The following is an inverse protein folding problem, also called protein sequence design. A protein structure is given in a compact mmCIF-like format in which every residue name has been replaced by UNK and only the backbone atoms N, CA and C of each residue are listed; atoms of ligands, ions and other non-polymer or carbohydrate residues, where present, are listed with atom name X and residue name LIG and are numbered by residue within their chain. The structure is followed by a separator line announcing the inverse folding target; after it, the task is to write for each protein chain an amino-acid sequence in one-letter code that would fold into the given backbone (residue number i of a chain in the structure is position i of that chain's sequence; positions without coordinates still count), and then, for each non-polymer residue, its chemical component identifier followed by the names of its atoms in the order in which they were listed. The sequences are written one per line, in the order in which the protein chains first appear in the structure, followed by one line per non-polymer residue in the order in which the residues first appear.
data_IF_804847665381
#
_entry.id   IF_804847665381
#
_cell.length_a   1.000
_cell.length_b   1.000
_cell.length_c   1.000
_cell.angle_alpha   90.00
_cell.angle_beta   90.00
_cell.angle_gamma   90.00
#
_symmetry.space_group_name_H-M   'P 1'
#
loop_
_entity.id
_entity.type
_entity.pdbx_description
1 polymer ?
#
# COMPACT_ATOMS: atom_id res chain seq x y z
N UNK A 1 3.47 13.48 23.63
CA UNK A 1 1.87 13.14 23.62
C UNK A 1 1.94 11.58 24.31
N UNK A 2 0.93 11.17 24.98
CA UNK A 2 0.61 9.73 25.25
C UNK A 2 0.30 8.90 23.64
N UNK A 3 0.65 7.78 23.59
CA UNK A 3 0.74 6.96 22.48
C UNK A 3 -0.81 6.96 22.22
N UNK A 4 -1.68 6.52 23.32
CA UNK A 4 -2.85 5.92 22.51
C UNK A 4 -3.43 7.14 22.05
N UNK A 5 -3.35 8.31 22.37
CA UNK A 5 -3.96 9.69 22.25
C UNK A 5 -3.50 10.18 20.66
N UNK A 6 -2.12 9.87 20.09
CA UNK A 6 -2.34 10.02 19.07
C UNK A 6 -2.38 9.31 18.07
N UNK A 7 -2.49 7.74 18.71
CA UNK A 7 -2.99 7.25 17.60
C UNK A 7 -4.89 7.15 17.43
N UNK A 8 -5.50 7.16 18.28
CA UNK A 8 -6.84 7.78 18.41
C UNK A 8 -6.64 9.15 17.67
N UNK A 9 -6.33 10.24 17.66
CA UNK A 9 -6.42 11.20 16.81
C UNK A 9 -6.50 10.92 14.87
N UNK A 10 -5.48 10.21 14.77
CA UNK A 10 -5.31 9.72 13.60
C UNK A 10 -6.27 8.76 13.47
N UNK A 11 -6.57 8.12 14.09
CA UNK A 11 -7.88 7.09 13.36
C UNK A 11 -9.20 7.52 13.50
N UNK A 12 -9.29 8.44 14.21
CA UNK A 12 -10.53 9.45 14.48
C UNK A 12 -10.67 10.54 12.85
N UNK A 13 -9.55 11.05 12.64
CA UNK A 13 -9.36 11.42 11.38
C UNK A 13 -9.80 10.78 10.37
N UNK A 14 -9.68 9.09 10.07
CA UNK A 14 -9.85 8.41 9.22
C UNK A 14 -11.34 7.91 8.83
N UNK A 15 -12.01 7.51 10.28
CA UNK A 15 -13.38 7.12 10.72
C UNK A 15 -14.42 8.33 10.03
N UNK A 16 -13.89 9.87 10.36
CA UNK A 16 -14.25 10.82 9.85
C UNK A 16 -14.49 11.14 8.25
N UNK A 17 -13.93 9.92 7.65
CA UNK A 17 -12.95 10.50 6.01
C UNK A 17 -12.25 11.35 6.14
N UNK A 18 -11.52 12.37 6.96
CA UNK A 18 -11.08 13.30 6.95
C UNK A 18 -9.63 13.49 6.13
N UNK A 19 -8.85 12.12 6.09
CA UNK A 19 -8.07 12.26 5.84
C UNK A 19 -7.48 10.97 5.71
N UNK A 20 -6.67 9.70 5.38
CA UNK A 20 -5.64 8.67 5.05
C UNK A 20 -5.04 8.26 6.37
N UNK A 21 -4.48 7.55 6.98
CA UNK A 21 -3.34 7.07 7.85
C UNK A 21 -2.34 7.79 7.40
N UNK A 22 -1.62 7.35 6.00
CA UNK A 22 -0.42 7.70 5.61
C UNK A 22 -0.76 9.59 5.99
N UNK A 23 -1.34 10.24 5.61
CA UNK A 23 -1.41 11.76 6.04
C UNK A 23 -1.73 11.62 7.63
N UNK A 24 -3.04 11.01 8.59
CA UNK A 24 -3.14 11.48 10.00
C UNK A 24 -2.28 10.78 11.04
N UNK A 25 -1.41 10.23 10.39
CA UNK A 25 -0.18 9.87 11.46
C UNK A 25 0.73 10.00 11.20
N UNK A 26 1.80 10.54 10.86
CA UNK A 26 2.84 11.48 10.68
C UNK A 26 3.06 12.64 11.30
N UNK A 27 1.91 13.90 11.46
CA UNK A 27 1.59 14.62 12.33
C UNK A 27 1.09 14.60 13.31
N UNK A 28 0.94 13.08 14.22
CA UNK A 28 1.12 12.78 15.36
C UNK A 28 2.32 12.24 15.95
N UNK A 29 2.65 11.04 15.56
CA UNK A 29 4.19 10.81 15.55
C UNK A 29 5.23 11.63 16.18
N UNK A 30 5.07 13.24 15.40
CA UNK A 30 6.16 13.92 15.78
C UNK A 30 5.45 14.34 17.29
N UNK A 31 4.24 14.28 18.00
CA UNK A 31 4.38 14.61 19.37
C UNK A 31 4.68 13.93 19.93
N UNK A 32 5.02 13.19 19.20
CA UNK A 32 5.15 11.32 20.58
C UNK A 32 6.69 11.12 20.61
N UNK A 33 6.73 10.96 22.03
CA UNK A 33 8.41 10.48 22.24
C UNK A 33 8.88 9.28 21.56
N UNK A 34 10.14 9.06 20.69
CA UNK A 34 10.45 8.27 19.77
C UNK A 34 10.78 6.98 20.40
N UNK A 35 10.87 6.45 21.49
CA UNK A 35 10.05 5.49 22.02
C UNK A 35 9.16 4.79 21.68
N UNK A 36 8.15 5.47 21.98
CA UNK A 36 6.14 5.35 21.74
C UNK A 36 5.72 5.34 20.23
N UNK A 37 6.89 5.45 19.46
CA UNK A 37 6.10 5.76 18.39
C UNK A 37 5.66 4.46 17.48
N UNK A 38 6.32 3.61 17.60
CA UNK A 38 6.44 1.79 17.49
C UNK A 38 4.90 1.76 18.06
N UNK A 39 4.35 1.86 19.53
CA UNK A 39 3.19 1.46 20.12
C UNK A 39 2.27 2.15 19.25
N UNK A 40 2.21 3.93 19.15
CA UNK A 40 1.38 4.56 18.10
C UNK A 40 1.14 4.15 16.81
N UNK A 41 2.02 3.58 15.73
CA UNK A 41 1.55 3.00 15.12
C UNK A 41 1.02 1.86 14.94
N UNK A 42 1.39 1.03 15.64
CA UNK A 42 0.80 -0.08 15.71
C UNK A 42 -0.61 -0.52 16.50
N UNK A 43 -1.45 0.87 17.41
CA UNK A 43 -2.26 1.10 17.88
C UNK A 43 -3.18 1.55 16.60
N UNK A 44 -2.59 2.73 15.84
CA UNK A 44 -3.20 2.68 14.63
C UNK A 44 -3.80 2.16 13.93
N UNK A 45 -3.01 1.16 13.41
CA UNK A 45 -2.85 0.78 11.91
C UNK A 45 -3.43 -0.60 12.70
N UNK A 46 -3.30 -1.40 13.66
CA UNK A 46 -3.83 -2.35 14.52
C UNK A 46 -5.47 -2.25 14.27
N UNK A 47 -5.56 -0.91 14.67
CA UNK A 47 -6.90 -0.95 15.21
C UNK A 47 -7.63 -0.84 13.64
N UNK A 48 -7.54 -0.01 12.78
CA UNK A 48 -8.00 0.00 11.11
C UNK A 48 -8.01 -1.37 10.64
N UNK A 49 -7.09 -1.84 10.65
CA UNK A 49 -7.16 -3.57 10.40
C UNK A 49 -8.36 -3.97 10.76
N UNK A 50 -8.42 -4.07 11.96
CA UNK A 50 -9.35 -4.60 12.67
C UNK A 50 -10.74 -4.24 13.10
N UNK A 51 -11.06 -2.73 12.18
CA UNK A 51 -11.87 -2.19 12.82
C UNK A 51 -13.36 -2.98 12.27
N UNK A 52 -13.47 -3.64 11.62
CA UNK A 52 -15.02 -4.36 11.10
C UNK A 52 -15.33 -5.07 12.35
N UNK A 53 -14.54 -5.80 13.11
CA UNK A 53 -14.60 -6.88 14.28
C UNK A 53 -15.02 -5.99 15.09
N UNK A 54 -13.81 -5.38 15.21
CA UNK A 54 -13.32 -4.24 16.58
C UNK A 54 -14.77 -3.28 16.71
N UNK A 55 -16.03 -3.26 15.54
CA UNK A 55 -16.81 -2.02 15.81
C UNK A 55 -18.29 -3.18 15.91
N UNK A 56 -18.18 -4.21 15.05
CA UNK A 56 -19.23 -4.94 15.32
C UNK A 56 -19.35 -5.78 17.32
N UNK A 57 -17.97 -5.63 17.97
CA UNK A 57 -17.79 -6.01 19.28
C UNK A 57 -17.86 -4.64 20.32
N UNK A 58 -17.60 -3.43 19.55
CA UNK A 58 -17.81 -2.40 20.35
C UNK A 58 -19.51 -2.06 19.95
N UNK A 59 -20.25 -2.41 19.10
CA UNK A 59 -22.10 -2.63 18.75
C UNK A 59 -22.89 -3.52 20.26
N UNK A 60 -22.27 -4.79 20.52
CA UNK A 60 -22.46 -5.61 21.22
C UNK A 60 -22.54 -5.06 22.53
N UNK A 61 -21.16 -4.40 23.19
CA UNK A 61 -21.08 -4.13 24.62
C UNK A 61 -21.85 -2.41 24.80
N UNK A 62 -21.53 -1.43 24.02
CA UNK A 62 -22.38 -0.31 23.75
C UNK A 62 -23.96 -0.65 23.76
N UNK A 63 -24.60 0.51 24.90
CA UNK A 63 -25.94 0.58 24.96
C UNK A 63 -26.60 1.12 24.06
N UNK A 64 -25.67 2.29 23.68
CA UNK A 64 -26.18 3.43 22.39
C UNK A 64 -24.72 3.29 21.78
N UNK A 65 -24.65 4.29 20.74
CA UNK A 65 -23.41 4.08 19.47
C UNK A 65 -23.50 5.47 19.93
N UNK A 66 -21.72 5.64 19.83
CA UNK A 66 -21.66 7.47 20.12
C UNK A 66 -22.63 8.40 18.64
N UNK A 67 -22.33 9.40 19.27
CA UNK A 67 -22.70 10.46 18.05
C UNK A 67 -21.69 10.56 17.25
N UNK A 68 -21.68 11.42 15.98
CA UNK A 68 -20.88 11.50 14.80
C UNK A 68 -19.76 12.21 15.60
N UNK A 69 -20.13 13.37 16.38
CA UNK A 69 -19.43 14.65 17.16
C UNK A 69 -18.44 13.83 17.78
N UNK A 70 -18.54 12.55 18.81
CA UNK A 70 -17.80 11.68 19.25
C UNK A 70 -16.82 10.62 18.97
N UNK A 71 -16.73 10.88 17.31
CA UNK A 71 -15.84 9.75 16.68
C UNK A 71 -14.43 9.85 17.67
N UNK A 72 -13.83 10.74 17.95
CA UNK A 72 -12.83 10.50 18.90
C UNK A 72 -12.56 9.70 19.86
N UNK A 73 -14.02 9.62 20.63
CA UNK A 73 -14.30 8.68 21.47
C UNK A 73 -14.87 7.41 21.41
N UNK A 74 -14.95 7.25 19.83
CA UNK A 74 -15.56 5.60 19.19
C UNK A 74 -13.84 5.48 18.93
N UNK A 75 -13.54 6.04 18.33
CA UNK A 75 -11.78 5.38 17.84
C UNK A 75 -10.91 5.15 18.85
N UNK A 76 -11.41 5.78 20.45
CA UNK A 76 -10.51 5.69 21.54
C UNK A 76 -11.00 3.98 22.61
N UNK A 77 -12.20 4.10 22.25
CA UNK A 77 -12.66 2.51 22.52
C UNK A 77 -12.19 1.75 21.15
N UNK A 78 -12.21 1.66 19.86
CA UNK A 78 -11.55 0.75 19.33
C UNK A 78 -10.30 0.38 19.42
N UNK A 79 -9.18 1.34 19.86
CA UNK A 79 -7.42 1.33 20.38
C UNK A 79 -7.98 0.52 21.81
N UNK A 80 -8.40 1.03 22.55
CA UNK A 80 -8.76 -0.23 23.83
C UNK A 80 -9.54 -1.66 23.39
N UNK A 81 -9.83 -1.57 22.38
CA UNK A 81 -10.71 -2.83 22.12
C UNK A 81 -9.25 -3.91 21.77
N UNK A 82 -9.16 -3.11 20.78
CA UNK A 82 -7.50 -3.79 19.84
C UNK A 82 -6.60 -4.51 20.77
N UNK A 83 -6.10 -3.60 22.05
CA UNK A 83 -5.35 -3.47 23.06
C UNK A 83 -5.60 -4.97 23.57
N UNK A 84 -6.36 -4.91 23.89
CA UNK A 84 -7.24 -5.94 24.92
C UNK A 84 -6.70 -7.61 23.68
N UNK A 85 -6.84 -7.37 22.37
CA UNK A 85 -7.56 -8.64 22.16
C UNK A 85 -6.52 -9.26 20.97
N UNK A 86 -5.50 -7.59 20.83
CA UNK A 86 -4.36 -8.06 19.77
C UNK A 86 -2.94 -7.76 20.27
N UNK A 87 -2.97 -7.25 20.96
CA UNK A 87 -1.42 -7.33 22.40
C UNK A 87 -1.34 -7.74 23.15
N UNK A 88 0.19 -7.54 24.09
CA UNK A 88 0.75 -8.34 25.04
C UNK A 88 0.11 -7.33 26.14
N UNK A 89 -0.17 -6.15 25.76
CA UNK A 89 0.09 -4.67 26.82
C UNK A 89 -1.25 -5.13 27.52
N UNK A 90 -0.84 -5.43 29.12
CA UNK A 90 -1.44 -5.76 30.35
C UNK A 90 -3.07 -5.15 30.69
N UNK A 91 -4.24 -5.97 30.63
CA UNK A 91 -5.88 -5.28 30.44
C UNK A 91 -5.65 -3.80 31.54
N UNK A 92 -4.84 -4.10 32.54
CA UNK A 92 -5.04 -3.28 33.64
C UNK A 92 -4.28 -1.50 32.79
N UNK A 93 -3.24 -1.79 32.17
CA UNK A 93 -2.87 -0.60 31.87
C UNK A 93 -3.52 -0.62 30.28
N UNK A 94 -3.76 -1.24 29.73
CA UNK A 94 -4.70 -0.91 28.45
C UNK A 94 -6.24 -0.08 28.72
N UNK A 95 -6.44 -0.46 29.85
CA UNK A 95 -7.56 -0.01 30.08
C UNK A 95 -7.44 1.07 30.78
N UNK A 96 -6.65 1.62 31.31
CA UNK A 96 -6.37 2.77 32.23
C UNK A 96 -5.76 3.84 31.94
N UNK A 97 -5.02 3.32 30.88
CA UNK A 97 -4.53 4.34 29.80
C UNK A 97 -5.23 4.50 28.71
N UNK A 98 -6.09 3.88 28.07
CA UNK A 98 -7.02 3.87 27.47
C UNK A 98 -8.14 5.45 28.05
N UNK A 99 -8.60 4.77 29.14
CA UNK A 99 -10.09 5.81 29.88
C UNK A 99 -9.37 6.82 30.17
N UNK A 100 -7.78 7.26 30.77
CA UNK A 100 -7.08 8.54 30.91
C UNK A 100 -7.59 9.62 29.65
N UNK A 101 -7.16 8.99 28.56
CA UNK A 101 -7.11 9.87 27.21
C UNK A 101 -8.30 10.36 27.24
N UNK A 102 -9.85 10.38 27.56
CA UNK A 102 -10.89 11.20 27.52
C UNK A 102 -10.58 12.31 27.85
N UNK A 103 -9.52 12.58 29.06
CA UNK A 103 -9.92 14.07 29.67
C UNK A 103 -9.01 15.01 28.90
N UNK A 104 -8.20 14.49 27.73
CA UNK A 104 -7.07 15.09 27.05
C UNK A 104 -7.79 15.56 25.74
N UNK A 105 -9.51 14.51 25.37
CA UNK A 105 -10.26 15.24 24.19
C UNK A 105 -11.20 16.03 25.07
N UNK A 106 -11.22 16.27 26.22
CA UNK A 106 -11.77 17.63 26.66
C UNK A 106 -13.19 16.72 27.13
N UNK A 107 -13.36 15.37 27.05
CA UNK A 107 -14.21 14.62 27.14
C UNK A 107 -14.59 13.29 28.09
N UNK A 108 -14.41 14.23 29.57
CA UNK A 108 -14.49 13.39 30.96
C UNK A 108 -15.28 12.81 30.99
N UNK A 109 -16.74 13.12 30.89
CA UNK A 109 -18.06 12.30 30.56
C UNK A 109 -17.77 10.41 30.04
N UNK A 110 -16.42 10.64 29.10
CA UNK A 110 -16.76 8.82 28.34
C UNK A 110 -15.95 8.14 29.62
N UNK A 111 -15.70 8.64 30.38
CA UNK A 111 -14.32 7.76 31.21
C UNK A 111 -14.85 6.46 31.84
N UNK A 112 -16.18 6.94 32.88
CA UNK A 112 -17.50 6.05 33.00
C UNK A 112 -17.72 4.47 31.96
N UNK A 113 -17.98 5.07 30.42
CA UNK A 113 -18.39 4.46 29.05
C UNK A 113 -17.72 3.56 29.10
N UNK A 114 -16.43 4.07 28.79
CA UNK A 114 -15.16 3.31 28.29
C UNK A 114 -14.49 2.50 29.36
N UNK A 115 -14.12 2.80 30.83
CA UNK A 115 -13.93 1.77 31.63
C UNK A 115 -15.09 0.90 31.40
N UNK A 116 -15.97 0.96 31.48
CA UNK A 116 -17.39 -0.08 31.65
C UNK A 116 -17.30 -1.33 30.73
N UNK A 117 -17.16 -0.51 29.87
CA UNK A 117 -17.29 -1.26 27.87
C UNK A 117 -15.67 -2.01 28.22
N UNK A 118 -15.09 -2.01 28.39
CA UNK A 118 -13.42 -2.38 28.19
C UNK A 118 -13.29 -3.78 29.16
N UNK A 119 -13.77 -3.34 30.51
CA UNK A 119 -13.30 -4.25 31.49
C UNK A 119 -14.68 -5.25 31.35
N UNK A 120 -15.99 -4.76 30.59
CA UNK A 120 -17.18 -6.02 30.20
C UNK A 120 -16.18 -6.92 28.84
N UNK A 121 -15.25 -5.97 28.26
CA UNK A 121 -14.83 -6.88 26.89
C UNK A 121 -14.05 -7.67 27.43
N UNK A 122 -13.32 -7.38 28.61
CA UNK A 122 -11.83 -8.03 28.84
C UNK A 122 -12.68 -9.25 30.03
N UNK A 123 -13.54 -9.12 30.75
CA UNK A 123 -14.58 -10.29 30.77
C UNK A 123 -15.12 -11.46 29.85
N UNK A 124 -15.91 -10.90 28.97
CA UNK A 124 -16.91 -11.62 28.26
C UNK A 124 -16.42 -11.53 26.82
N UNK A 125 -15.19 -11.12 26.69
CA UNK A 125 -14.77 -10.78 25.00
C UNK A 125 -14.36 -11.93 24.31
N UNK A 126 -13.85 -13.45 24.79
CA UNK A 126 -14.06 -14.90 23.85
C UNK A 126 -15.34 -15.04 23.24
N UNK A 127 -16.26 -14.73 24.47
CA UNK A 127 -17.88 -15.10 23.90
C UNK A 127 -18.41 -13.92 22.98
N UNK A 128 -18.23 -12.92 23.27
CA UNK A 128 -18.70 -11.95 22.36
C UNK A 128 -17.86 -12.04 20.85
N UNK A 129 -16.70 -12.37 21.02
CA UNK A 129 -15.76 -12.41 19.15
C UNK A 129 -17.02 -13.86 19.00
N UNK A 130 -16.65 -14.61 19.41
CA UNK A 130 -17.72 -16.18 19.26
C UNK A 130 -18.94 -15.71 18.39
N UNK A 131 -19.58 -14.79 19.10
CA UNK A 131 -20.79 -14.46 18.39
C UNK A 131 -20.88 -13.52 17.09
N UNK A 132 -20.04 -12.75 17.29
CA UNK A 132 -19.88 -11.63 16.20
C UNK A 132 -19.06 -12.17 14.84
N UNK A 133 -18.04 -13.63 15.13
CA UNK A 133 -17.51 -13.79 14.03
C UNK A 133 -18.24 -15.10 13.28
N UNK A 134 -19.46 -15.21 13.98
CA UNK A 134 -20.90 -15.49 12.75
C UNK A 134 -20.75 -14.80 11.99
N UNK A 135 -20.53 -13.49 11.46
CA UNK A 135 -20.79 -12.27 10.75
C UNK A 135 -19.33 -12.49 9.76
N UNK A 136 -19.05 -12.81 8.34
CA UNK A 136 -18.04 -12.56 7.81
C UNK A 136 -17.13 -11.57 7.41
N UNK A 137 -18.06 -10.63 7.91
CA UNK A 137 -17.49 -8.95 7.69
C UNK A 137 -17.02 -8.90 8.95
N UNK A 138 -16.89 -9.15 9.99
CA UNK A 138 -16.31 -9.19 11.52
C UNK A 138 -15.53 -10.33 11.13
N UNK A 139 -15.94 -11.36 11.27
CA UNK A 139 -14.41 -12.56 11.35
C UNK A 139 -13.79 -12.39 10.52
N UNK A 140 -13.23 -11.60 9.19
CA UNK A 140 -12.80 -11.60 8.21
C UNK A 140 -11.77 -10.20 8.41
N UNK A 141 -12.53 -9.35 9.06
CA UNK A 141 -12.44 -8.05 9.11
C UNK A 141 -12.12 -7.02 8.01
N UNK A 142 -13.14 -7.58 7.29
CA UNK A 142 -13.22 -6.98 5.98
C UNK A 142 -15.12 -6.48 5.77
N UNK A 143 -15.25 -5.16 5.46
CA UNK A 143 -16.28 -4.64 4.79
C UNK A 143 -17.07 -5.69 3.74
N UNK A 144 -18.00 -5.92 4.00
CA UNK A 144 -19.41 -6.69 3.35
C UNK A 144 -19.04 -6.29 2.14
N UNK A 145 -19.22 -5.06 1.48
CA UNK A 145 -19.51 -5.08 -0.18
C UNK A 145 -17.58 -5.52 -0.71
N UNK A 146 -16.62 -5.21 0.10
CA UNK A 146 -15.29 -5.70 -0.32
C UNK A 146 -15.29 -7.36 0.18
N UNK A 147 -15.86 -7.97 0.45
CA UNK A 147 -15.65 -9.26 0.76
C UNK A 147 -16.40 -9.82 -0.34
N UNK A 148 -17.64 -9.27 -0.57
CA UNK A 148 -18.32 -9.56 -2.12
C UNK A 148 -17.72 -9.65 -3.07
N UNK A 149 -16.88 -8.55 -3.47
CA UNK A 149 -16.44 -8.29 -4.57
C UNK A 149 -14.98 -8.91 -4.76
N UNK A 150 -14.63 -9.34 -3.30
CA UNK A 150 -13.18 -10.40 -3.42
C UNK A 150 -13.86 -11.34 -4.01
N UNK A 151 -14.77 -12.21 -3.12
CA UNK A 151 -15.70 -13.71 -3.28
C UNK A 151 -15.97 -13.67 -5.09
N UNK A 152 -16.33 -12.74 -5.60
CA UNK A 152 -16.95 -12.85 -7.01
C UNK A 152 -15.49 -13.02 -7.83
N UNK A 153 -14.04 -12.17 -7.36
CA UNK A 153 -13.39 -12.21 -8.18
C UNK A 153 -12.28 -12.99 -8.28
N UNK A 154 -12.22 -13.81 -7.09
CA UNK A 154 -11.01 -14.80 -6.20
C UNK A 154 -12.00 -15.66 -5.07
N UNK A 155 -12.74 -16.83 -5.94
CA UNK A 155 -13.86 -17.29 -4.69
C UNK A 155 -13.16 -18.35 -3.94
N UNK A 156 -11.94 -19.28 -4.59
CA UNK A 156 -11.20 -20.26 -3.73
C UNK A 156 -9.65 -19.28 -2.78
N UNK A 157 -9.82 -18.30 -2.92
CA UNK A 157 -8.34 -17.31 -2.81
C UNK A 157 -8.78 -16.64 -1.64
N UNK A 158 -9.72 -16.26 -1.29
CA UNK A 158 -11.06 -15.50 -0.28
C UNK A 158 -10.51 -15.18 1.27
N UNK A 159 -10.32 -16.39 1.70
CA UNK A 159 -9.60 -16.61 2.86
C UNK A 159 -8.20 -16.52 3.03
N UNK A 160 -7.30 -16.69 1.98
CA UNK A 160 -6.00 -16.28 1.68
C UNK A 160 -5.81 -15.47 1.96
N UNK A 161 -6.68 -14.31 0.66
CA UNK A 161 -6.52 -13.31 0.34
C UNK A 161 -6.49 -12.44 1.65
N UNK A 162 -8.13 -12.18 2.48
CA UNK A 162 -8.45 -12.01 3.85
C UNK A 162 -7.40 -12.33 4.50
N UNK A 163 -6.90 -13.35 4.88
CA UNK A 163 -5.72 -13.42 5.85
C UNK A 163 -4.25 -12.94 5.66
N UNK A 164 -3.59 -12.50 4.42
CA UNK A 164 -3.25 -11.97 3.79
C UNK A 164 -3.26 -10.02 4.02
N UNK A 165 -4.25 -9.44 3.98
CA UNK A 165 -4.71 -8.10 3.81
C UNK A 165 -4.89 -7.75 5.88
N UNK A 166 -5.08 -8.87 6.57
CA UNK A 166 -4.76 -8.41 7.99
C UNK A 166 -3.42 -8.81 8.38
N UNK A 167 -2.66 -9.48 7.90
CA UNK A 167 -1.11 -9.58 8.27
C UNK A 167 -0.83 -8.61 8.34
N UNK A 168 0.58 -8.54 9.56
CA UNK A 168 1.53 -7.45 9.31
C UNK A 168 2.02 -7.83 7.81
N UNK A 169 2.77 -6.44 7.64
CA UNK A 169 3.20 -6.32 6.21
C UNK A 169 4.89 -6.98 6.23
N UNK A 170 5.64 -7.73 5.39
CA UNK A 170 7.14 -8.11 5.60
C UNK A 170 7.69 -6.85 5.38
N UNK A 171 9.05 -6.88 5.59
CA UNK A 171 10.43 -5.19 5.22
C UNK A 171 10.64 -6.21 4.23
N UNK A 172 10.59 -5.52 3.00
CA UNK A 172 11.15 -6.33 2.00
C UNK A 172 12.11 -5.15 1.61
N UNK A 173 13.79 -5.12 0.91
CA UNK A 173 14.73 -4.38 1.10
C UNK A 173 14.80 -4.49 -0.80
N UNK A 174 15.13 -3.70 -1.54
CA UNK A 174 15.88 -3.81 -3.03
C UNK A 174 17.28 -3.33 -2.67
N UNK A 175 18.07 -4.30 -3.44
CA UNK A 175 19.42 -3.73 -3.44
C UNK A 175 20.11 -3.25 -4.61
N UNK A 176 20.64 -1.98 -4.50
CA UNK A 176 21.05 -1.29 -5.61
C UNK A 176 21.97 -1.67 -6.66
N UNK A 177 22.09 -2.26 -7.47
CA UNK A 177 23.11 -2.77 -8.49
C UNK A 177 23.73 -1.98 -8.55
N UNK A 178 23.68 -0.63 -8.73
CA UNK A 178 25.22 0.09 -8.68
C UNK A 178 26.10 0.19 -7.72
N UNK A 179 25.50 -0.40 -6.97
CA UNK A 179 26.66 -0.56 -5.00
C UNK A 179 26.96 -1.80 -4.65
N UNK A 180 26.28 -3.13 -5.79
CA UNK A 180 26.62 -4.53 -5.87
C UNK A 180 25.33 -5.32 -5.69
N UNK A 181 25.74 -6.84 -5.54
CA UNK A 181 24.72 -7.80 -5.69
C UNK A 181 24.26 -8.24 -4.63
N UNK A 182 22.92 -8.19 -4.66
CA UNK A 182 21.96 -9.20 -3.35
C UNK A 182 22.85 -10.15 -2.61
N UNK A 183 23.44 -10.94 -2.97
CA UNK A 183 23.57 -12.00 -1.86
C UNK A 183 24.90 -11.58 -1.53
N UNK A 184 26.08 -10.59 -1.87
CA UNK A 184 26.67 -9.82 -1.05
C UNK A 184 26.08 -9.02 -0.06
N UNK A 185 25.32 -8.28 -0.42
CA UNK A 185 24.02 -7.59 0.70
C UNK A 185 23.53 -8.22 2.10
N UNK A 186 22.71 -9.66 1.25
CA UNK A 186 22.41 -11.03 2.47
C UNK A 186 24.11 -11.26 3.53
N UNK A 187 25.26 -11.69 2.68
CA UNK A 187 26.50 -11.80 3.78
C UNK A 187 26.36 -10.54 4.84
N UNK A 188 26.49 -9.32 3.96
CA UNK A 188 26.87 -8.24 4.94
C UNK A 188 25.58 -7.92 6.05
N UNK A 189 24.11 -8.07 5.90
CA UNK A 189 23.61 -8.05 6.74
C UNK A 189 23.31 -9.18 7.91
N UNK A 190 24.04 -10.62 7.61
CA UNK A 190 24.04 -12.03 8.40
C UNK A 190 25.19 -11.42 9.18
N UNK A 191 26.27 -10.88 9.00
CA UNK A 191 27.58 -10.08 9.69
C UNK A 191 26.45 -9.81 10.99
N UNK A 192 26.03 -8.77 10.54
CA UNK A 192 25.03 -7.67 10.77
C UNK A 192 24.43 -8.40 12.13
N UNK A 193 24.09 -9.34 12.07
CA UNK A 193 23.32 -9.64 12.98
C UNK A 193 21.57 -9.92 12.64
N UNK A 194 21.64 -9.22 11.23
CA UNK A 194 20.15 -9.01 10.42
C UNK A 194 19.66 -10.28 9.86
N UNK A 195 18.86 -10.90 10.45
CA UNK A 195 18.30 -12.35 9.76
C UNK A 195 17.19 -11.57 8.56
N UNK A 196 18.10 -12.05 7.21
CA UNK A 196 17.45 -12.11 5.88
C UNK A 196 17.30 -13.35 4.84
N UNK A 197 16.24 -13.41 4.10
CA UNK A 197 16.28 -14.21 2.78
C UNK A 197 16.63 -13.46 1.35
N UNK A 198 17.04 -14.02 0.74
CA UNK A 198 15.99 -13.66 -0.44
C UNK A 198 14.73 -13.77 -1.02
N UNK A 199 14.18 -12.59 -1.75
CA UNK A 199 12.72 -12.70 -2.40
C UNK A 199 12.75 -13.85 -3.28
N UNK A 200 12.02 -14.77 -3.80
CA UNK A 200 11.08 -15.54 -4.94
C UNK A 200 11.33 -15.24 -6.21
N UNK A 201 10.52 -13.87 -6.44
CA UNK A 201 10.87 -13.51 -7.86
C UNK A 201 11.74 -12.07 -8.28
N UNK A 202 12.21 -11.34 -7.54
CA UNK A 202 12.95 -10.14 -8.10
C UNK A 202 14.23 -10.78 -7.09
N UNK A 203 15.05 -10.07 -8.49
CA UNK A 203 16.51 -10.54 -8.44
C UNK A 203 16.88 -10.06 -7.13
N UNK A 204 16.71 -8.57 -6.90
CA UNK A 204 17.25 -7.71 -6.12
C UNK A 204 16.77 -7.44 -4.50
N UNK A 205 15.64 -7.89 -4.48
CA UNK A 205 14.64 -8.54 -3.50
C UNK A 205 15.36 -9.36 -2.41
N UNK A 206 14.99 -8.77 -1.36
CA UNK A 206 15.61 -9.33 -0.09
C UNK A 206 14.43 -9.21 1.12
N UNK A 207 14.15 -9.80 1.51
CA UNK A 207 12.95 -10.46 2.71
C UNK A 207 13.50 -10.08 4.16
N UNK A 208 13.34 -9.10 5.22
CA UNK A 208 14.13 -9.42 6.29
C UNK A 208 12.95 -10.27 7.18
N UNK A 209 13.43 -10.82 8.26
CA UNK A 209 12.94 -11.72 9.22
C UNK A 209 12.28 -10.93 10.33
N UNK A 210 12.49 -9.50 10.79
CA UNK A 210 11.72 -8.59 11.51
C UNK A 210 11.91 -6.96 10.57
N UNK A 211 10.98 -6.43 11.05
CA UNK A 211 11.30 -5.32 10.21
C UNK A 211 11.96 -4.08 11.29
N UNK A 212 12.80 -3.46 10.93
CA UNK A 212 13.64 -2.99 11.37
C UNK A 212 13.78 -0.66 11.04
N UNK A 213 14.37 -0.31 11.94
CA UNK A 213 14.14 1.33 11.39
C UNK A 213 15.69 1.00 10.60
N UNK A 214 15.29 2.45 9.42
CA UNK A 214 16.22 2.00 7.99
C UNK A 214 17.32 2.19 8.51
N UNK A 215 17.58 3.64 9.37
CA UNK A 215 18.83 3.45 9.77
C UNK A 215 19.91 2.79 10.41
N UNK A 216 19.25 1.71 10.74
CA UNK A 216 19.98 0.49 11.50
C UNK A 216 20.60 -0.53 10.07
N UNK A 217 19.94 -0.62 9.09
CA UNK A 217 20.75 -1.12 7.71
C UNK A 217 21.85 -0.53 7.24
N UNK A 218 22.89 -1.41 7.13
CA UNK A 218 24.10 -1.03 6.46
C UNK A 218 23.70 -0.16 5.07
N UNK A 219 24.50 0.59 4.91
CA UNK A 219 24.51 1.55 3.40
C UNK A 219 23.26 1.98 3.14
N UNK A 220 22.25 2.21 4.32
CA UNK A 220 20.70 2.59 3.86
C UNK A 220 21.06 4.48 3.31
N UNK A 221 21.54 5.25 3.90
CA UNK A 221 22.18 6.31 3.65
C UNK A 221 22.99 6.65 2.46
N UNK A 222 23.78 5.39 2.21
CA UNK A 222 24.12 5.61 1.12
C UNK A 222 23.86 5.44 -0.44
N UNK A 223 22.47 5.05 -0.49
CA UNK A 223 21.80 4.85 -1.39
C UNK A 223 22.37 2.83 -1.73
N UNK A 224 22.64 2.31 -0.72
CA UNK A 224 23.20 0.76 -1.16
C UNK A 224 21.92 -0.25 -1.38
N UNK A 225 20.82 0.17 -0.33
CA UNK A 225 19.41 -0.42 -0.46
C UNK A 225 17.98 0.97 -0.20
N UNK A 226 16.85 0.25 -0.68
CA UNK A 226 15.79 1.09 -0.84
C UNK A 226 14.49 0.21 -0.28
N UNK A 227 13.59 0.24 0.36
CA UNK A 227 12.70 -0.27 1.11
C UNK A 227 11.46 0.03 -0.13
N UNK A 228 10.79 -1.69 -0.63
CA UNK A 228 10.46 -1.70 -1.63
C UNK A 228 9.91 -3.14 -1.58
N UNK A 229 8.24 -3.16 -1.88
CA UNK A 229 7.60 -4.83 -1.78
C UNK A 229 7.93 -5.43 -2.72
N UNK A 230 8.28 -6.72 -3.02
CA UNK A 230 8.90 -7.71 -3.65
C UNK A 230 8.27 -7.43 -5.25
N UNK A 231 6.56 -7.78 -5.27
CA UNK A 231 5.87 -7.25 -6.01
C UNK A 231 6.02 -5.94 -7.07
N UNK A 232 6.37 -5.06 -6.48
CA UNK A 232 6.60 -3.50 -7.06
C UNK A 232 7.90 -3.62 -7.48
N UNK A 233 8.75 -4.01 -7.20
CA UNK A 233 10.10 -4.46 -8.22
C UNK A 233 10.31 -5.53 -9.31
N UNK A 234 9.35 -5.83 -9.37
CA UNK A 234 9.28 -6.33 -10.91
C UNK A 234 9.20 -5.50 -12.13
N UNK A 235 8.52 -4.34 -11.88
CA UNK A 235 8.35 -3.44 -12.43
C UNK A 235 9.63 -2.99 -13.61
N UNK A 236 10.55 -2.88 -12.92
CA UNK A 236 11.48 -2.29 -14.01
C UNK A 236 12.44 -3.44 -15.11
N UNK A 237 12.45 -4.55 -14.43
CA UNK A 237 12.47 -5.81 -15.20
C UNK A 237 11.78 -6.11 -16.28
N UNK A 238 10.40 -6.11 -15.95
CA UNK A 238 9.24 -6.45 -16.89
C UNK A 238 9.24 -5.57 -17.95
N UNK A 239 10.02 -4.07 -17.87
CA UNK A 239 9.70 -3.03 -18.59
C UNK A 239 11.08 -3.32 -19.72
N UNK A 240 11.62 -3.95 -19.26
CA UNK A 240 13.37 -4.14 -20.08
C UNK A 240 13.90 -3.01 -20.74
N UNK A 241 14.03 -2.12 -20.59
CA UNK A 241 14.17 -0.58 -20.49
C UNK A 241 16.41 -1.24 -21.22
N UNK A 242 16.61 -0.24 -22.27
CA UNK A 242 18.10 -0.72 -22.70
C UNK A 242 18.69 0.76 -23.00
N UNK A 243 20.13 0.79 -23.15
CA UNK A 243 20.39 2.01 -23.47
C UNK A 243 20.14 2.62 -24.26
N UNK A 244 20.15 4.61 -24.44
CA UNK A 244 19.44 5.23 -25.14
C UNK A 244 18.17 5.21 -25.31
N UNK A 245 17.88 4.53 -24.84
CA UNK A 245 16.13 4.84 -24.66
C UNK A 245 15.43 5.72 -23.24
N UNK A 246 14.08 6.95 -23.81
CA UNK A 246 14.17 7.55 -23.30
C UNK A 246 12.79 6.82 -22.78
N UNK A 247 12.72 6.86 -21.44
CA UNK A 247 11.64 5.98 -20.56
C UNK A 247 10.54 6.99 -19.69
N UNK A 248 9.25 6.79 -19.63
CA UNK A 248 8.56 7.40 -19.04
C UNK A 248 7.85 6.80 -17.95
N UNK A 249 7.77 7.44 -16.67
CA UNK A 249 7.38 6.97 -15.32
C UNK A 249 6.16 7.24 -15.04
N UNK A 250 4.51 6.92 -15.71
CA UNK A 250 3.46 7.93 -15.51
C UNK A 250 2.54 7.46 -13.88
N UNK A 251 2.44 8.57 -13.27
CA UNK A 251 2.43 8.22 -11.56
C UNK A 251 2.79 7.62 -10.85
N UNK A 252 3.81 8.48 -11.06
CA UNK A 252 5.86 8.26 -10.29
C UNK A 252 5.75 8.08 -8.63
N UNK A 253 4.87 8.55 -7.92
CA UNK A 253 5.09 9.20 -7.01
C UNK A 253 4.93 7.78 -5.85
N UNK A 254 5.61 7.24 -5.22
CA UNK A 254 6.83 7.88 -4.40
C UNK A 254 8.26 8.19 -5.03
N UNK A 255 8.57 7.59 -6.18
CA UNK A 255 9.41 7.54 -6.94
C UNK A 255 10.07 5.72 -6.88
N UNK A 256 9.71 5.11 -6.29
CA UNK A 256 10.26 3.72 -5.69
C UNK A 256 10.71 2.76 -7.12
N UNK A 257 10.10 2.94 -8.44
CA UNK A 257 10.34 2.60 -9.46
C UNK A 257 10.72 3.15 -10.81
N UNK A 258 10.80 4.68 -10.11
CA UNK A 258 11.60 5.22 -11.07
C UNK A 258 12.88 5.44 -11.04
N UNK A 259 13.58 5.40 -9.36
CA UNK A 259 14.94 5.00 -8.96
C UNK A 259 15.33 3.66 -9.40
N UNK A 260 13.93 2.46 -9.45
CA UNK A 260 14.72 0.99 -10.32
C UNK A 260 14.98 1.12 -11.64
N UNK A 261 13.95 1.67 -11.79
CA UNK A 261 14.41 1.83 -13.39
C UNK A 261 15.84 2.38 -14.15
N UNK A 262 16.05 3.35 -12.91
CA UNK A 262 17.73 4.01 -13.06
C UNK A 262 18.84 3.50 -12.62
N UNK A 263 18.91 2.82 -11.73
CA UNK A 263 19.43 1.46 -10.85
C UNK A 263 20.01 0.54 -11.88
N UNK A 264 18.73 -0.12 -12.46
CA UNK A 264 19.10 -1.06 -13.54
C UNK A 264 19.67 -1.19 -15.02
N UNK A 265 19.21 0.07 -15.01
CA UNK A 265 19.61 0.94 -16.08
C UNK A 265 20.17 2.02 -16.53
N UNK A 266 21.66 2.29 -16.25
CA UNK A 266 21.80 3.69 -15.71
C UNK A 266 22.01 4.45 -17.01
N UNK A 267 22.65 2.95 -18.38
CA UNK A 267 22.54 4.05 -19.58
C UNK A 267 21.03 4.42 -20.13
N UNK A 268 19.84 4.67 -19.46
CA UNK A 268 18.91 5.46 -20.07
C UNK A 268 19.33 7.05 -20.99
N UNK A 269 18.64 7.30 -22.25
CA UNK A 269 19.22 8.98 -22.70
C UNK A 269 18.69 9.60 -21.92
N UNK A 270 16.86 9.35 -20.57
CA UNK A 270 16.27 10.11 -20.26
C UNK A 270 15.34 9.34 -19.43
N UNK A 271 14.83 10.25 -18.15
CA UNK A 271 13.97 9.46 -17.84
C UNK A 271 12.76 10.61 -17.48
N UNK A 272 11.73 10.61 -17.53
CA UNK A 272 10.92 11.70 -17.41
C UNK A 272 9.95 10.86 -16.23
N UNK A 273 9.69 11.59 -15.37
CA UNK A 273 8.51 11.28 -13.93
C UNK A 273 7.37 12.08 -13.85
N UNK A 274 6.23 11.60 -14.05
CA UNK A 274 4.93 12.31 -14.16
C UNK A 274 4.60 12.25 -12.74
N UNK A 275 4.16 12.84 -12.03
CA UNK A 275 2.92 12.77 -11.08
C UNK A 275 2.12 13.75 -10.96
N UNK A 276 0.51 13.69 -10.41
CA UNK A 276 -0.23 14.95 -10.38
C UNK A 276 0.37 16.22 -9.58
N UNK A 277 0.76 15.68 -8.29
CA UNK A 277 0.78 16.18 -6.85
C UNK A 277 2.29 16.73 -6.73
N UNK A 278 2.84 18.05 -7.18
CA UNK A 278 4.01 18.30 -6.66
C UNK A 278 4.51 18.11 -5.93
N UNK A 279 3.35 18.39 -4.19
CA UNK A 279 3.59 17.78 -2.74
C UNK A 279 4.35 16.13 -3.22
N UNK A 280 3.92 15.30 -3.90
CA UNK A 280 4.40 14.01 -3.96
C UNK A 280 5.58 13.56 -4.12
N UNK A 281 6.00 14.61 -5.36
CA UNK A 281 7.23 14.70 -6.26
C UNK A 281 8.24 15.33 -5.12
N UNK A 282 7.90 15.72 -4.10
CA UNK A 282 9.15 15.65 -2.71
C UNK A 282 9.09 14.62 -2.67
N UNK A 283 8.81 13.83 -2.72
CA UNK A 283 9.24 12.53 -2.11
C UNK A 283 10.32 11.50 -3.10
N UNK A 284 9.84 11.93 -4.07
CA UNK A 284 10.84 11.06 -5.42
C UNK A 284 11.88 12.50 -5.58
N UNK A 285 12.43 13.25 -5.71
CA UNK A 285 13.18 13.78 -4.94
C UNK A 285 14.48 13.55 -4.47
N UNK A 286 13.62 13.33 -2.81
CA UNK A 286 14.35 12.77 -1.69
C UNK A 286 14.90 11.52 -2.23
N UNK A 287 14.59 10.82 -2.94
CA UNK A 287 14.71 9.13 -3.06
C UNK A 287 16.00 9.45 -4.15
N UNK A 288 15.68 10.04 -5.50
CA UNK A 288 17.02 10.05 -6.44
C UNK A 288 18.62 10.83 -5.45
N UNK A 289 18.05 11.91 -4.89
CA UNK A 289 18.83 12.82 -4.02
C UNK A 289 20.15 11.68 -3.35
N UNK A 290 19.44 10.83 -2.48
CA UNK A 290 19.81 9.91 -1.64
C UNK A 290 20.55 8.50 -2.39
N UNK A 291 19.87 8.59 -4.13
CA UNK A 291 20.77 7.12 -4.39
C UNK A 291 21.24 7.51 -5.37
N UNK A 292 21.80 8.88 -5.18
CA UNK A 292 22.39 9.95 -6.55
C UNK A 292 22.11 9.46 -8.17
N UNK A 293 20.99 9.72 -8.80
CA UNK A 293 20.24 9.43 -9.22
C UNK A 293 19.45 10.75 -9.92
N UNK A 294 19.05 10.62 -10.91
CA UNK A 294 18.83 11.84 -11.60
C UNK A 294 17.25 11.37 -12.63
N UNK A 295 16.42 12.27 -12.79
CA UNK A 295 15.09 12.13 -13.50
C UNK A 295 14.42 13.56 -13.62
N UNK A 296 13.86 13.85 -15.19
CA UNK A 296 12.94 15.08 -15.43
C UNK A 296 11.94 14.62 -14.47
N UNK A 297 11.74 15.79 -13.33
CA UNK A 297 10.84 15.57 -12.62
C UNK A 297 9.29 16.72 -12.85
N UNK A 298 8.23 16.13 -13.39
CA UNK A 298 6.48 16.85 -14.07
C UNK A 298 5.48 16.33 -13.03
N UNK A 299 5.15 17.85 -12.91
CA UNK A 299 3.90 17.99 -11.94
C UNK A 299 2.74 18.05 -12.78
N UNK A 300 2.28 17.32 -13.13
CA UNK A 300 0.90 17.55 -14.41
C UNK A 300 -0.11 16.46 -14.17
N UNK A 301 -1.04 16.74 -14.70
CA UNK A 301 -1.96 15.33 -15.22
C UNK A 301 -1.52 14.81 -16.39
N UNK A 302 -1.30 13.48 -16.13
CA UNK A 302 -0.48 12.93 -16.93
C UNK A 302 -1.48 12.19 -18.43
N UNK A 303 -2.62 12.66 -18.12
CA UNK A 303 -3.84 12.66 -19.21
C UNK A 303 -3.52 13.74 -20.10
N UNK A 304 -3.05 15.12 -19.82
CA UNK A 304 -2.81 16.30 -20.21
C UNK A 304 -1.69 16.15 -20.96
N UNK A 305 -1.19 15.71 -22.42
CA UNK A 305 0.01 15.32 -22.78
C UNK A 305 0.66 16.43 -23.33
N UNK A 306 -0.22 17.13 -24.31
CA UNK A 306 -0.01 18.73 -24.71
C UNK A 306 0.42 19.72 -23.60
N UNK A 307 0.23 19.53 -22.26
CA UNK A 307 1.29 20.56 -21.31
C UNK A 307 2.35 20.08 -20.96
N UNK A 308 2.66 19.05 -20.91
CA UNK A 308 4.58 18.47 -20.49
C UNK A 308 5.29 17.13 -21.27
N UNK A 309 4.38 17.08 -22.15
CA UNK A 309 5.34 16.41 -23.60
C UNK A 309 5.60 17.13 -24.36
N UNK A 310 7.23 16.80 -24.33
CA UNK A 310 7.92 17.53 -26.26
C UNK A 310 7.85 17.31 -27.16
N UNK A 311 6.83 16.26 -27.61
CA UNK A 311 6.76 15.62 -28.89
C UNK A 311 7.40 14.74 -29.28
N UNK A 312 8.71 14.43 -28.43
CA UNK A 312 9.78 13.24 -28.56
C UNK A 312 8.82 12.00 -28.19
N UNK A 313 8.99 11.33 -29.19
CA UNK A 313 8.44 9.56 -28.46
C UNK A 313 8.97 9.04 -27.73
N UNK A 314 8.24 7.91 -26.77
CA UNK A 314 9.61 7.58 -25.36
C UNK A 314 9.19 5.91 -26.42
N UNK A 315 10.66 5.20 -25.60
CA UNK A 315 10.56 4.20 -26.51
C UNK A 315 10.19 2.77 -25.20
N UNK A 316 9.85 2.87 -23.81
CA UNK A 316 9.57 2.51 -22.59
C UNK A 316 8.31 3.56 -22.54
N UNK A 317 7.14 2.91 -21.54
CA UNK A 317 6.10 3.66 -20.68
C UNK A 317 6.10 2.95 -19.78
N UNK A 318 6.39 3.24 -18.24
CA UNK A 318 5.57 2.53 -16.89
C UNK A 318 4.22 3.47 -16.59
N UNK A 319 3.23 2.58 -16.91
CA UNK A 319 1.94 3.50 -16.35
C UNK A 319 1.64 3.01 -15.15
N UNK A 320 2.38 3.26 -13.91
CA UNK A 320 1.76 2.76 -12.34
C UNK A 320 0.36 3.43 -12.07
N UNK A 321 -0.83 2.98 -12.77
CA UNK A 321 -1.92 3.24 -12.57
C UNK A 321 -2.58 4.38 -11.22
N UNK A 322 -3.65 5.31 -11.16
CA UNK A 322 -3.99 5.47 -9.56
C UNK A 322 -5.03 3.54 -9.52
N UNK A 323 -4.85 3.17 -8.70
CA UNK A 323 -5.97 2.47 -8.35
C UNK A 323 -7.20 1.73 -6.81
N UNK A 324 -7.25 1.12 -6.56
CA UNK A 324 -8.17 1.24 -5.27
C UNK A 324 -7.14 0.44 -4.50
N UNK A 325 -5.55 0.12 -4.58
CA UNK A 325 -4.65 -0.34 -3.74
C UNK A 325 -5.32 -1.26 -3.07
N UNK A 326 -6.33 -2.63 -3.36
CA UNK A 326 -6.86 -3.32 -2.78
C UNK A 326 -5.68 -4.55 -2.66
N UNK A 327 -4.64 -4.80 -3.36
CA UNK A 327 -3.80 -5.56 -2.97
C UNK A 327 -2.42 -5.49 -1.97
N UNK A 328 -2.84 -4.26 -1.77
CA UNK A 328 -1.53 -3.76 -0.28
C UNK A 328 -2.67 -3.41 1.04
N UNK A 329 -3.64 -3.62 0.94
CA UNK A 329 -4.45 -3.68 1.90
C UNK A 329 -3.46 -3.21 3.37
N UNK A 330 -2.72 -4.71 3.81
CA UNK A 330 -2.04 -5.06 4.85
C UNK A 330 -1.12 -3.88 5.50
N UNK A 331 -0.32 -2.82 4.26
CA UNK A 331 0.50 -1.86 4.38
C UNK A 331 -0.82 -0.55 4.86
N UNK A 332 -1.70 -0.32 4.10
CA UNK A 332 -2.62 0.92 4.34
C UNK A 332 -4.40 -0.05 4.73
N UNK A 333 -4.36 -0.20 5.67
CA UNK A 333 -5.56 -0.87 6.21
C UNK A 333 -6.92 -0.46 6.36
N UNK A 334 -6.25 1.36 6.52
CA UNK A 334 -7.51 2.69 6.01
C UNK A 334 -8.56 2.35 4.52
N UNK A 335 -7.84 1.21 3.60
CA UNK A 335 -8.82 1.67 2.52
C UNK A 335 -9.97 0.64 2.41
N UNK A 336 -9.57 -0.25 3.38
CA UNK A 336 -10.81 -1.11 3.96
C UNK A 336 -12.10 -0.20 4.30
N UNK A 337 -11.95 1.08 4.94
CA UNK A 337 -13.08 2.05 5.35
C UNK A 337 -12.67 3.25 4.48
N UNK A 338 -11.73 3.65 3.87
CA UNK A 338 -11.91 4.76 3.09
C UNK A 338 -12.88 4.65 1.66
N UNK A 339 -12.35 3.06 1.35
CA UNK A 339 -13.65 2.95 -0.34
C UNK A 339 -14.44 2.54 -0.50
N UNK A 340 -15.12 2.67 -1.41
CA UNK A 340 -16.64 2.45 -1.65
C UNK A 340 -16.67 1.96 -2.88
N UNK A 341 -17.80 0.75 -3.21
CA UNK A 341 -18.18 -0.06 -4.38
C UNK A 341 -18.20 0.97 -5.76
N UNK A 342 -17.99 2.05 -5.98
CA UNK A 342 -18.32 3.06 -6.89
C UNK A 342 -16.92 3.43 -7.21
N UNK A 343 -15.61 3.69 -6.33
CA UNK A 343 -14.88 3.92 -6.26
C UNK A 343 -13.75 3.31 -7.60
N UNK A 344 -14.20 1.78 -7.66
CA UNK A 344 -13.67 0.42 -8.57
C UNK A 344 -14.05 1.29 -9.79
N UNK A 345 -14.94 1.20 -10.29
CA UNK A 345 -15.21 1.39 -11.37
C UNK A 345 -15.09 3.13 -12.10
N UNK A 346 -14.69 4.26 -11.32
CA UNK A 346 -14.60 5.39 -11.35
C UNK A 346 -12.89 5.48 -11.74
N UNK A 347 -12.04 4.85 -10.83
CA UNK A 347 -10.44 4.34 -11.06
C UNK A 347 -10.72 3.18 -12.25
N UNK A 348 -11.07 2.23 -13.14
CA UNK A 348 -11.13 1.72 -13.76
C UNK A 348 -11.29 2.44 -15.39
N UNK A 349 -12.28 3.71 -15.15
CA UNK A 349 -12.68 4.47 -16.25
C UNK A 349 -11.03 5.45 -15.96
N UNK A 350 -10.74 5.83 -15.31
CA UNK A 350 -9.63 6.59 -15.81
C UNK A 350 -8.37 6.17 -15.71
N UNK A 351 -7.85 4.97 -15.50
CA UNK A 351 -6.77 4.14 -15.94
C UNK A 351 -7.26 3.89 -17.34
N UNK A 352 -8.29 3.74 -18.06
CA UNK A 352 -8.47 3.74 -19.43
C UNK A 352 -8.38 5.01 -19.85
N UNK A 353 -8.47 6.07 -19.40
CA UNK A 353 -8.26 7.76 -20.21
C UNK A 353 -6.60 7.66 -20.15
N UNK A 354 -6.18 7.48 -18.84
CA UNK A 354 -4.04 7.25 -19.17
C UNK A 354 -3.71 6.58 -19.61
N UNK A 355 -4.19 5.44 -20.16
CA UNK A 355 -3.99 4.61 -21.30
C UNK A 355 -3.66 5.07 -22.45
N UNK A 356 -5.44 5.45 -22.93
CA UNK A 356 -5.62 6.27 -24.29
C UNK A 356 -4.77 7.72 -24.87
N UNK A 357 -4.30 8.58 -23.39
CA UNK A 357 -3.56 9.67 -23.76
C UNK A 357 -2.52 9.04 -23.65
N UNK A 358 -1.72 8.47 -22.68
CA UNK A 358 0.17 7.96 -23.14
C UNK A 358 0.06 7.24 -24.08
N UNK A 359 -0.96 6.33 -24.69
CA UNK A 359 -0.31 5.39 -25.81
C UNK A 359 -0.14 6.46 -27.06
N UNK A 360 -0.85 8.05 -27.63
CA UNK A 360 0.20 7.97 -28.61
C UNK A 360 1.96 9.27 -28.34
N UNK A 361 1.88 8.85 -27.54
CA UNK A 361 3.50 9.36 -26.86
C UNK A 361 4.26 8.00 -26.87
N UNK A 362 3.97 7.18 -27.30
CA UNK A 362 4.69 5.77 -27.58
C UNK A 362 5.29 5.41 -28.58
N UNK A 363 6.54 5.40 -29.29
CA UNK A 363 7.00 4.88 -30.21
C UNK A 363 6.23 3.74 -31.08
N UNK A 364 5.84 3.39 -32.02
CA UNK A 364 6.07 2.29 -32.65
C UNK A 364 6.80 1.12 -32.91
N UNK A 365 7.02 -0.03 -32.16
CA UNK A 365 7.87 -0.96 -31.53
C UNK A 365 8.22 -0.48 -30.59
N UNK A 366 7.54 0.14 -29.30
CA UNK A 366 7.84 0.73 -28.13
C UNK A 366 6.61 -0.20 -26.88
N UNK A 367 7.49 0.09 -25.94
CA UNK A 367 6.55 -1.13 -24.89
C UNK A 367 6.03 0.08 -23.93
N UNK A 368 4.57 -0.50 -23.64
CA UNK A 368 4.15 0.25 -22.02
C UNK A 368 3.69 -0.75 -21.21
N UNK A 369 4.55 -0.45 -20.14
CA UNK A 369 3.62 -1.65 -18.91
C UNK A 369 3.15 -0.94 -18.30
N UNK A 370 1.85 -1.69 -18.23
CA UNK A 370 0.79 -1.48 -17.21
C UNK A 370 0.74 -2.17 -15.75
N UNK A 371 0.74 -1.14 -14.93
CA UNK A 371 0.80 -1.78 -13.65
C UNK A 371 -0.44 -1.28 -12.72
N UNK A 372 -0.68 -2.28 -11.63
CA UNK A 372 -1.77 -0.97 -10.17
C UNK A 372 -1.27 -2.47 -9.20
N UNK A 373 -1.19 -1.81 -7.77
CA UNK A 373 -1.15 -3.24 -6.50
C UNK A 373 -3.14 -3.04 -6.26
N UNK A 374 -3.92 -3.38 -7.30
CA UNK A 374 -4.96 -3.27 -7.14
C UNK A 374 -5.15 -4.91 -7.28
N UNK A 375 -6.47 -5.86 -6.68
CA UNK A 375 -7.02 -7.13 -6.73
C UNK A 375 -8.19 -7.44 -7.89
N UNK A 376 -8.46 -6.43 -8.09
CA UNK A 376 -9.95 -5.80 -8.95
C UNK A 376 -9.54 -6.61 -10.60
N UNK A 377 -10.15 -7.44 -11.02
CA UNK A 377 -10.36 -7.63 -12.15
C UNK A 377 -10.69 -6.35 -13.39
N UNK A 378 -11.91 -5.88 -12.73
CA UNK A 378 -12.29 -4.28 -13.17
C UNK A 378 -11.08 -3.45 -13.92
N UNK A 379 -9.70 -3.11 -12.76
CA UNK A 379 -9.19 -2.12 -12.95
C UNK A 379 -7.82 -2.97 -13.62
N UNK A 380 -7.57 -4.55 -13.82
CA UNK A 380 -6.96 -4.90 -14.29
C UNK A 380 -7.00 -5.55 -15.39
N UNK A 381 -7.10 -6.83 -15.41
CA UNK A 381 -6.86 -8.03 -16.88
C UNK A 381 -8.72 -7.25 -17.85
N UNK A 382 -9.64 -6.92 -17.45
CA UNK A 382 -10.83 -6.14 -18.32
C UNK A 382 -10.24 -4.74 -18.76
N UNK A 383 -9.53 -3.82 -17.86
CA UNK A 383 -9.13 -2.42 -18.12
C UNK A 383 -8.50 -2.97 -19.73
N UNK A 384 -7.49 -4.09 -19.26
CA UNK A 384 -6.63 -3.95 -20.94
C UNK A 384 -7.30 -4.58 -21.39
N UNK A 385 -8.20 -5.60 -21.54
CA UNK A 385 -9.46 -5.83 -22.67
C UNK A 385 -9.76 -5.02 -23.18
N UNK A 386 -10.45 -4.14 -22.45
CA UNK A 386 -11.62 -3.08 -22.85
C UNK A 386 -10.50 -2.27 -23.83
N UNK A 387 -9.19 -1.57 -23.25
CA UNK A 387 -8.10 -1.54 -24.30
C UNK A 387 -7.82 -1.41 -25.56
N UNK A 388 -7.19 -2.68 -25.49
CA UNK A 388 -6.69 -3.33 -26.81
C UNK A 388 -8.39 -3.84 -28.05
N UNK A 389 -9.34 -4.31 -27.24
CA UNK A 389 -10.49 -3.76 -28.04
C UNK A 389 -10.40 -2.21 -28.95
N UNK A 390 -10.37 -1.71 -28.20
CA UNK A 390 -10.51 -0.23 -28.99
C UNK A 390 -8.86 0.56 -29.69
N UNK A 391 -8.28 -0.31 -29.53
CA UNK A 391 -6.82 0.08 -30.20
C UNK A 391 -5.73 -0.87 -31.14
N UNK A 392 -6.79 -1.02 -32.42
CA UNK A 392 -6.01 -2.04 -33.12
C UNK A 392 -4.53 -2.22 -33.58
N UNK A 393 -3.95 -0.83 -33.18
CA UNK A 393 -2.14 -0.68 -32.97
C UNK A 393 -1.59 -1.23 -31.85
N UNK A 394 -2.30 -1.58 -30.60
CA UNK A 394 -1.73 -2.56 -29.51
C UNK A 394 -1.80 -3.93 -29.90
N UNK A 395 -0.74 -4.79 -28.74
CA UNK A 395 -0.88 -5.80 -29.08
C UNK A 395 0.25 -6.11 -27.60
N UNK A 396 -0.57 -7.60 -26.91
CA UNK A 396 0.00 -7.88 -25.38
C UNK A 396 0.94 -8.98 -25.75
N UNK A 397 2.65 -8.36 -24.95
CA UNK A 397 3.41 -9.01 -25.21
C UNK A 397 2.71 -10.22 -23.67
N UNK A 398 3.87 -11.42 -24.24
CA UNK A 398 3.51 -12.25 -22.97
C UNK A 398 4.82 -12.00 -21.70
N UNK A 399 3.93 -12.40 -20.57
CA UNK A 399 5.06 -12.29 -19.15
C UNK A 399 5.49 -13.00 -18.61
N UNK A 400 6.38 -13.60 -19.07
CA UNK A 400 7.26 -15.03 -18.42
C UNK A 400 7.51 -15.45 -17.04
N UNK A 401 7.45 -16.30 -17.05
CA UNK A 401 7.79 -16.55 -15.17
C UNK A 401 7.04 -17.07 -14.38
N UNK A 402 7.49 -17.45 -13.40
CA UNK A 402 6.38 -18.56 -11.96
C UNK A 402 5.97 -17.91 -10.99
N UNK A 403 6.20 -16.40 -11.77
CA UNK A 403 5.48 -15.44 -10.40
C UNK A 403 3.93 -15.07 -10.88
N UNK A 404 3.10 -14.87 -10.10
CA UNK A 404 1.69 -14.51 -10.17
C UNK A 404 0.85 -15.71 -10.36
N UNK A 405 -0.46 -15.19 -11.66
CA UNK A 405 -1.43 -16.14 -11.64
C UNK A 405 -1.63 -15.29 -13.20
N UNK A 406 -1.80 -16.50 -14.31
CA UNK A 406 -2.12 -15.60 -15.61
C UNK A 406 -3.09 -15.32 -15.85
N UNK A 407 -3.96 -14.02 -16.27
CA UNK A 407 -4.93 -13.46 -16.46
C UNK A 407 -5.77 -14.18 -17.93
N UNK A 408 -6.69 -13.80 -18.48
CA UNK A 408 -6.82 -13.58 -19.79
C UNK A 408 -6.08 -12.25 -20.34
N UNK A 409 -5.89 -11.00 -19.70
CA UNK A 409 -4.72 -10.12 -19.79
C UNK A 409 -3.53 -10.33 -18.42
N UNK A 410 -2.73 -10.00 -18.99
CA UNK A 410 -1.51 -9.90 -17.92
C UNK A 410 -1.41 -11.45 -17.27
N UNK A 411 -1.05 -10.49 -16.22
CA UNK A 411 -0.75 -11.28 -14.75
C UNK A 411 -0.83 -10.75 -13.28
N UNK A 412 -1.47 -11.68 -12.84
CA UNK A 412 -2.07 -11.13 -11.18
C UNK A 412 -0.97 -11.67 -9.89
N UNK A 413 -0.33 -10.88 -8.94
CA UNK A 413 0.35 -11.77 -7.84
C UNK A 413 -1.16 -10.89 -6.94
N UNK A 414 -1.79 -12.21 -6.21
CA UNK A 414 -2.51 -11.82 -4.77
C UNK A 414 -0.74 -11.76 -3.32
N UNK A 415 -1.79 -10.74 -2.56
CA UNK A 415 -0.98 -10.65 -1.70
C UNK A 415 -0.88 -12.33 -0.63
N UNK A 416 0.56 -12.35 -0.08
CA UNK A 416 0.82 -13.38 0.69
C UNK A 416 1.11 -13.04 1.91
N UNK A 417 0.91 -13.90 3.21
CA UNK A 417 1.17 -13.61 4.12
C UNK A 417 2.88 -13.49 5.11
N UNK A 418 3.26 -14.39 4.24
CA UNK A 418 4.85 -14.09 4.75
C UNK A 418 5.33 -13.81 3.01
N UNK A 419 4.89 -12.57 2.31
CA UNK A 419 5.56 -12.97 0.96
C UNK A 419 5.32 -11.51 0.60
N UNK A 420 5.25 -10.99 -0.67
CA UNK A 420 5.05 -9.83 -1.78
C UNK A 420 3.66 -10.19 -1.14
N UNK A 421 3.03 -8.71 -1.63
CA UNK A 421 1.50 -7.49 -1.62
C UNK A 421 1.00 -7.89 -3.14
N UNK A 422 0.15 -7.73 -2.91
CA UNK A 422 -1.11 -7.99 -4.29
C UNK A 422 -0.92 -6.88 -5.59
N UNK A 423 -0.26 -7.18 -6.60
CA UNK A 423 -0.12 -6.56 -7.63
C UNK A 423 -0.68 -7.07 -9.20
N UNK A 424 -0.57 -6.17 -10.18
CA UNK A 424 -0.89 -6.31 -11.45
C UNK A 424 -0.12 -6.37 -12.65
N UNK A 425 0.62 -6.74 -13.79
CA UNK A 425 1.02 -6.38 -14.69
C UNK A 425 0.66 -6.95 -16.17
N UNK A 426 0.67 -5.87 -17.13
CA UNK A 426 0.10 -5.99 -18.46
C UNK A 426 1.07 -5.47 -19.54
N UNK A 427 1.87 -6.13 -19.98
CA UNK A 427 2.74 -5.26 -21.36
C UNK A 427 2.47 -5.18 -22.95
N UNK A 428 2.48 -4.32 -23.05
CA UNK A 428 1.75 -4.17 -24.35
C UNK A 428 3.10 -2.92 -25.16
N UNK A 429 3.14 -3.98 -26.84
CA UNK A 429 3.64 -3.27 -28.19
C UNK A 429 2.66 -2.53 -28.98
N UNK A 430 3.16 -1.71 -29.05
CA UNK A 430 2.77 -0.57 -30.40
C UNK A 430 2.84 -1.17 -31.61
N UNK A 431 2.15 -1.67 -32.32
CA UNK A 431 2.52 -2.36 -33.89
C UNK A 431 2.48 -1.73 -34.67
N UNK A 432 1.68 -0.46 -34.51
CA UNK A 432 1.53 1.15 -35.87
C UNK A 432 0.94 2.14 -35.13
N UNK A 433 1.34 3.30 -35.96
CA UNK A 433 1.11 4.40 -35.50
C UNK A 433 -1.25 4.56 -35.86
N UNK A 434 -1.85 3.70 -35.55
CA UNK A 434 -2.85 3.50 -35.91
C UNK A 434 -3.73 2.84 -34.42
#
# INVERSE_FOLDING_TARGET
MNPRLAACQALAAVLAGRASLSGALPPQLDKVAPRDRGLTQELAFGAARWQPRLQALAARLLQKPFKAADTDIHALLLIGLYQLLYTRIPPHAAIGETVGCADKLKKGWAKGVLNAVLRRAQREGETLLAEVDRDPSARLGHPRWLLKALKQAWPEQLDTLCAANNAHPPMTLRVNRRHGERDAYLAELAEAGIGARACDYSRDGIQLAAPRDVRELPGFAEGRVSVQDEAAQLAAELLESAPGQRVLDACCAPGGKTCHLLETQPGLAEVIAVDLEESRLVRVRENLLRLGLQASLVAADARATGEWWDGKPFQRILLDAPCSATGVIRRHPDIKLARKPEDIAALAHLQGELLDALWPTLEVGGVLLYATCSVMPAENSDSIAAFLARTPGARELDLPGPWGMKQPHGRQLLPQVEGHDGFYYAKLIKISAR
#
